data_IF_505994628249
#
_entry.id   IF_505994628249
#
_cell.length_a   1.000
_cell.length_b   1.000
_cell.length_c   1.000
_cell.angle_alpha   90.00
_cell.angle_beta   90.00
_cell.angle_gamma   90.00
#
_symmetry.space_group_name_H-M   'P 1'
#
loop_
_entity.id
_entity.type
_entity.pdbx_description
1 polymer ?
#
# COMPACT_ATOMS: atom_id res chain seq x y z
N UNK A 1 -16.40 -16.54 0.39
CA UNK A 1 -15.07 -16.59 -0.60
C UNK A 1 -14.62 -14.81 -1.19
N UNK A 2 -13.73 -14.50 -0.37
CA UNK A 2 -13.19 -13.92 -1.23
C UNK A 2 -12.84 -13.63 -2.55
N UNK A 3 -13.38 -12.56 -3.52
CA UNK A 3 -12.54 -12.78 -4.84
C UNK A 3 -10.97 -13.04 -4.97
N UNK A 4 -11.13 -14.52 -5.63
CA UNK A 4 -9.69 -15.24 -5.53
C UNK A 4 -8.65 -14.01 -5.91
N UNK A 5 -7.81 -14.57 -5.05
CA UNK A 5 -6.19 -13.89 -4.95
C UNK A 5 -5.58 -13.23 -6.20
N UNK A 6 -5.82 -13.95 -7.12
CA UNK A 6 -5.63 -14.46 -8.62
C UNK A 6 -6.18 -13.41 -9.23
N UNK A 7 -7.31 -13.07 -9.15
CA UNK A 7 -7.93 -12.06 -9.80
C UNK A 7 -7.57 -10.74 -9.29
N UNK A 8 -7.35 -10.33 -8.67
CA UNK A 8 -6.35 -9.08 -7.82
C UNK A 8 -5.06 -8.95 -8.87
N UNK A 9 -4.27 -10.10 -9.10
CA UNK A 9 -3.15 -10.11 -9.04
C UNK A 9 -2.90 -9.66 -10.57
N UNK A 10 -3.98 -10.07 -11.38
CA UNK A 10 -4.28 -10.25 -12.79
C UNK A 10 -4.78 -8.82 -13.40
N UNK A 11 -5.74 -7.94 -12.08
CA UNK A 11 -5.86 -6.54 -12.58
C UNK A 11 -5.12 -5.94 -12.05
N UNK A 12 -3.85 -6.02 -11.14
CA UNK A 12 -2.83 -5.19 -11.05
C UNK A 12 -1.63 -5.59 -11.83
N UNK A 13 -2.20 -6.33 -12.84
CA UNK A 13 -0.51 -6.41 -13.77
C UNK A 13 0.46 -6.89 -12.78
N UNK A 14 0.44 -7.48 -11.77
CA UNK A 14 1.69 -7.88 -10.48
C UNK A 14 1.09 -9.50 -10.17
N UNK A 15 2.55 -10.30 -10.02
CA UNK A 15 2.57 -11.46 -9.03
C UNK A 15 3.47 -11.30 -7.89
N UNK A 16 2.55 -11.81 -6.80
CA UNK A 16 3.73 -11.25 -5.66
C UNK A 16 4.53 -12.69 -5.28
N UNK A 17 5.84 -12.36 -5.61
CA UNK A 17 6.51 -13.79 -5.20
C UNK A 17 6.19 -14.18 -3.88
N UNK A 18 5.57 -13.16 -3.19
CA UNK A 18 5.46 -13.97 -1.62
C UNK A 18 3.97 -13.95 -1.55
N UNK A 19 2.80 -15.12 -1.69
CA UNK A 19 1.44 -14.90 -1.80
C UNK A 19 0.65 -14.23 0.04
N UNK A 20 1.95 -14.68 0.83
CA UNK A 20 1.73 -14.13 2.14
C UNK A 20 1.70 -12.83 2.26
N UNK A 21 2.14 -12.16 1.69
CA UNK A 21 2.20 -10.29 1.65
C UNK A 21 1.00 -9.81 0.94
N UNK A 22 0.41 -10.27 -0.29
CA UNK A 22 -0.87 -9.61 -0.53
C UNK A 22 -1.84 -10.36 0.62
N UNK A 23 -2.24 -11.68 1.21
CA UNK A 23 -2.72 -11.70 2.18
C UNK A 23 -2.96 -10.59 3.73
N UNK A 24 -1.60 -10.53 3.68
CA UNK A 24 -1.16 -9.66 5.00
C UNK A 24 -1.86 -8.25 4.37
N UNK A 25 -1.35 -7.71 3.23
CA UNK A 25 -1.96 -5.94 2.69
C UNK A 25 -3.10 -6.02 2.65
N UNK A 26 -4.15 -7.24 2.36
CA UNK A 26 -5.60 -7.40 2.50
C UNK A 26 -5.94 -7.31 3.60
N UNK A 27 -5.53 -7.69 4.76
CA UNK A 27 -5.65 -7.74 5.91
C UNK A 27 -5.73 -6.50 7.02
N UNK A 28 -7.37 -5.98 7.02
CA UNK A 28 -7.32 -4.81 8.16
C UNK A 28 -7.09 -5.44 9.70
N UNK A 29 -6.93 -4.43 10.72
CA UNK A 29 -7.14 -4.62 12.05
C UNK A 29 -8.18 -4.78 12.43
N UNK A 30 -9.37 -3.98 12.31
CA UNK A 30 -10.39 -4.40 12.40
C UNK A 30 -11.42 -5.79 12.37
N UNK A 31 -10.74 -6.30 11.35
CA UNK A 31 -10.63 -7.98 10.87
C UNK A 31 -10.23 -8.69 11.81
N UNK A 32 -9.35 -8.50 12.53
CA UNK A 32 -8.75 -9.18 13.39
C UNK A 32 -9.34 -8.85 14.73
N UNK A 33 -9.03 -7.98 14.85
CA UNK A 33 -10.09 -7.81 16.03
C UNK A 33 -11.64 -8.22 16.54
N UNK A 34 -12.40 -8.37 15.22
CA UNK A 34 -13.89 -9.10 15.51
C UNK A 34 -13.83 -10.74 15.50
N UNK A 35 -12.92 -11.54 15.31
CA UNK A 35 -12.47 -12.58 15.06
C UNK A 35 -11.87 -13.44 16.12
N UNK A 36 -11.44 -13.08 17.20
CA UNK A 36 -11.00 -13.40 18.71
C UNK A 36 -10.25 -14.06 18.42
N UNK A 37 -9.85 -14.72 17.43
CA UNK A 37 -9.17 -16.22 17.38
C UNK A 37 -7.86 -16.28 16.26
N UNK A 38 -6.58 -16.03 16.62
CA UNK A 38 -5.27 -16.19 15.39
C UNK A 38 -5.68 -14.88 14.46
N UNK A 39 -4.11 -14.16 14.80
CA UNK A 39 -3.65 -13.57 14.27
C UNK A 39 -3.18 -14.38 12.94
N UNK A 40 -3.59 -13.89 11.52
CA UNK A 40 -2.43 -14.61 10.72
C UNK A 40 -0.65 -14.80 10.87
N UNK A 41 -0.41 -15.87 10.68
CA UNK A 41 1.25 -15.65 10.87
C UNK A 41 1.56 -14.21 10.17
N UNK A 42 0.98 -13.84 9.28
CA UNK A 42 1.44 -12.61 8.55
C UNK A 42 1.46 -11.69 8.87
N UNK A 43 0.15 -11.68 10.00
CA UNK A 43 -0.14 -10.22 10.70
C UNK A 43 -1.26 -9.10 9.95
N UNK A 44 -1.21 -7.78 10.46
CA UNK A 44 -2.53 -6.99 9.65
C UNK A 44 -1.23 -6.19 8.77
N UNK A 45 -1.89 -5.23 8.23
CA UNK A 45 -1.60 -4.47 7.28
C UNK A 45 -0.78 -3.25 7.04
N UNK A 46 -0.59 -2.34 8.77
CA UNK A 46 -0.16 -1.50 9.39
C UNK A 46 1.01 -1.11 8.90
N UNK A 47 2.09 -2.16 8.93
CA UNK A 47 3.11 -1.65 8.42
C UNK A 47 3.46 -1.39 7.34
N UNK A 48 2.63 -2.10 6.44
CA UNK A 48 2.74 -2.40 5.03
C UNK A 48 2.22 -0.75 4.21
N UNK A 49 1.16 -0.25 5.13
CA UNK A 49 0.50 1.27 4.71
C UNK A 49 1.48 2.32 5.36
N UNK A 50 2.34 2.24 6.01
CA UNK A 50 2.93 3.10 6.75
C UNK A 50 3.93 2.75 5.64
N UNK A 51 4.84 1.95 5.32
CA UNK A 51 5.37 1.79 4.07
C UNK A 51 5.26 2.19 2.86
N UNK A 52 4.17 1.91 2.54
CA UNK A 52 3.68 2.24 1.15
C UNK A 52 3.20 3.89 1.39
N UNK A 53 2.96 4.40 1.95
CA UNK A 53 2.30 5.82 2.15
C UNK A 53 3.39 6.75 1.83
N UNK A 54 4.63 6.04 2.42
CA UNK A 54 6.01 7.10 2.56
C UNK A 54 6.49 6.92 1.24
N UNK A 55 6.72 5.51 0.90
CA UNK A 55 6.89 5.41 -0.67
C UNK A 55 6.44 6.19 -1.87
N UNK A 56 5.14 5.78 -1.70
CA UNK A 56 4.39 6.82 -2.16
C UNK A 56 4.37 8.59 -2.54
N UNK A 57 4.87 9.02 -1.08
CA UNK A 57 5.01 10.34 -0.90
C UNK A 57 6.10 10.81 -1.42
N UNK A 58 7.25 9.91 -1.66
CA UNK A 58 8.33 10.41 -2.15
C UNK A 58 8.38 9.90 -3.48
N UNK A 59 8.03 9.41 -4.53
CA UNK A 59 7.45 9.23 -5.96
C UNK A 59 6.27 10.67 -6.23
N UNK A 60 5.52 10.49 -5.52
CA UNK A 60 4.25 11.98 -6.07
C UNK A 60 5.39 12.83 -5.87
N UNK A 61 6.49 13.22 -4.45
CA UNK A 61 7.41 14.43 -4.27
C UNK A 61 8.09 13.98 -5.63
N UNK A 62 8.81 13.16 -5.95
CA UNK A 62 10.00 13.69 -6.93
C UNK A 62 9.38 13.34 -8.45
N UNK A 63 8.37 13.17 -8.63
CA UNK A 63 7.72 13.55 -9.59
C UNK A 63 6.99 14.78 -9.76
N UNK A 64 7.23 15.24 -9.09
CA UNK A 64 6.06 17.07 -9.08
C UNK A 64 7.82 17.85 -9.12
N UNK A 65 8.71 17.53 -8.35
CA UNK A 65 10.06 18.17 -8.24
C UNK A 65 10.36 18.22 -9.97
N UNK A 66 10.31 16.75 -10.72
CA UNK A 66 11.15 16.20 -11.84
C UNK A 66 9.90 17.28 -12.92
N UNK A 67 8.34 17.67 -12.94
CA UNK A 67 8.01 18.21 -14.13
C UNK A 67 7.96 19.73 -13.71
N UNK A 68 8.14 20.39 -12.54
CA UNK A 68 7.99 21.60 -12.41
C UNK A 68 9.80 22.00 -11.33
N UNK A 69 10.19 21.79 -12.57
CA UNK A 69 11.89 22.38 -11.99
C UNK A 69 12.11 23.95 -11.27
N UNK A 70 11.06 24.59 -11.77
CA UNK A 70 10.85 26.05 -11.04
C UNK A 70 9.98 26.26 -10.12
N UNK A 71 9.29 25.35 -9.98
CA UNK A 71 7.97 25.21 -8.61
C UNK A 71 9.21 25.63 -7.06
N UNK A 72 8.29 26.68 -6.22
CA UNK A 72 9.24 27.09 -4.81
C UNK A 72 8.55 25.94 -3.83
N UNK A 73 9.20 25.72 -3.27
CA UNK A 73 8.58 24.64 -1.92
C UNK A 73 7.13 24.52 -1.82
N UNK A 74 6.85 25.54 -1.54
CA UNK A 74 5.30 25.90 -0.86
C UNK A 74 4.43 25.47 -2.00
N UNK A 75 4.91 25.82 -2.84
CA UNK A 75 4.09 25.29 -4.21
C UNK A 75 3.57 23.75 -4.83
N UNK A 76 5.28 23.28 -4.48
CA UNK A 76 5.03 21.45 -4.64
C UNK A 76 4.51 21.52 -3.68
N UNK A 77 4.85 21.88 -2.52
CA UNK A 77 3.44 20.96 -1.07
C UNK A 77 2.16 21.43 -1.38
N UNK A 78 1.59 22.38 -1.88
CA UNK A 78 0.40 22.50 -2.22
C UNK A 78 0.05 21.24 -3.53
N UNK A 79 0.89 21.16 -4.13
CA UNK A 79 0.44 20.12 -5.26
C UNK A 79 0.30 18.52 -5.70
N UNK A 80 0.94 18.31 -3.80
CA UNK A 80 1.13 16.71 -3.35
C UNK A 80 -0.49 16.83 -2.57
#
# INVERSE_FOLDING_TARGET
MGPPLEALEERLGYRFGNPDLLVRALTHRSWLAERGSALPQTGDNEQLEFLGDSILGFIASESLVTRHPSGTEGQLSQWK
#
